data_IF_366659281362
#
_entry.id   IF_366659281362
#
_cell.length_a   1.000
_cell.length_b   1.000
_cell.length_c   1.000
_cell.angle_alpha   90.00
_cell.angle_beta   90.00
_cell.angle_gamma   90.00
#
_symmetry.space_group_name_H-M   'P 1'
#
loop_
_entity.id
_entity.type
_entity.pdbx_description
1 polymer ?
#
# COMPACT_ATOMS: atom_id res chain seq x y z
N UNK A 1 16.91 10.45 -4.11
CA UNK A 1 15.71 9.79 -3.49
C UNK A 1 16.03 10.09 -1.68
N UNK A 2 14.87 10.90 -1.11
CA UNK A 2 15.30 10.13 0.24
C UNK A 2 14.29 8.97 0.31
N UNK A 3 15.00 8.18 0.89
CA UNK A 3 14.94 6.42 1.60
C UNK A 3 14.76 6.73 2.59
N UNK A 4 13.31 6.04 2.88
CA UNK A 4 13.10 5.55 4.31
C UNK A 4 13.67 4.42 4.94
N UNK A 5 14.48 4.52 5.82
CA UNK A 5 15.06 4.11 6.82
C UNK A 5 13.93 3.10 8.02
N UNK A 6 13.16 3.57 8.45
CA UNK A 6 12.17 3.14 9.21
C UNK A 6 10.77 3.78 9.22
N UNK A 7 10.06 2.72 9.64
CA UNK A 7 8.91 2.99 10.01
C UNK A 7 8.38 2.64 11.83
N UNK A 8 8.30 3.43 12.58
CA UNK A 8 8.22 3.31 14.61
C UNK A 8 6.49 3.33 14.47
N UNK A 9 5.84 2.88 15.07
CA UNK A 9 4.62 3.28 16.06
C UNK A 9 4.60 2.87 17.36
N UNK A 10 4.15 3.80 18.17
CA UNK A 10 4.45 3.64 18.88
C UNK A 10 2.85 3.90 20.05
N UNK A 11 2.60 2.99 21.01
CA UNK A 11 1.31 2.85 21.99
C UNK A 11 0.31 3.69 20.74
N UNK A 12 0.05 3.63 19.37
CA UNK A 12 -0.71 3.46 18.79
C UNK A 12 -2.53 3.06 19.42
N UNK A 13 -3.42 4.50 19.42
CA UNK A 13 -4.63 4.10 19.47
C UNK A 13 -5.61 4.68 18.19
N UNK A 14 -6.42 4.07 18.26
CA UNK A 14 -7.62 3.95 17.02
C UNK A 14 -9.02 4.16 18.01
N UNK A 15 -9.88 5.32 17.87
CA UNK A 15 -11.12 5.14 18.24
C UNK A 15 -11.85 6.04 16.98
N UNK A 16 -12.76 5.33 16.70
CA UNK A 16 -14.34 5.61 15.92
C UNK A 16 -15.53 5.51 16.27
N UNK A 17 -16.44 6.38 15.98
CA UNK A 17 -17.92 6.84 15.94
C UNK A 17 -17.86 6.32 17.91
N UNK A 18 -17.10 6.95 18.64
CA UNK A 18 -16.88 6.93 19.87
C UNK A 18 -16.36 5.25 20.70
N UNK A 19 -16.34 4.58 19.69
CA UNK A 19 -15.76 3.12 19.77
C UNK A 19 -14.01 3.40 19.97
N UNK A 20 -13.50 2.77 20.86
CA UNK A 20 -12.12 2.19 20.99
C UNK A 20 -11.77 0.64 19.86
N UNK A 21 -11.06 1.13 18.92
CA UNK A 21 -10.70 0.09 18.01
C UNK A 21 -9.97 -1.25 18.38
N UNK A 22 -8.69 0.04 18.62
CA UNK A 22 -7.14 -0.75 19.09
C UNK A 22 -7.01 0.21 20.57
N UNK A 23 -5.79 -0.54 20.90
CA UNK A 23 -5.14 0.49 21.78
C UNK A 23 -3.45 0.07 21.71
N UNK A 24 -2.74 0.74 22.51
CA UNK A 24 -1.89 0.59 22.95
C UNK A 24 -0.73 -0.38 21.64
N UNK A 25 -0.90 -0.53 20.48
CA UNK A 25 0.16 -0.81 19.43
C UNK A 25 1.03 -0.17 18.93
N UNK A 26 2.02 -1.30 19.12
CA UNK A 26 3.60 -0.66 19.15
C UNK A 26 4.54 -1.58 18.27
N UNK A 27 4.72 -1.33 17.09
CA UNK A 27 5.90 -2.28 16.11
C UNK A 27 6.82 -1.01 15.43
N UNK A 28 7.53 -1.81 15.00
CA UNK A 28 8.88 -0.89 14.16
C UNK A 28 9.19 -1.86 12.54
N UNK A 29 9.38 -1.67 11.08
CA UNK A 29 9.42 -2.50 10.32
C UNK A 29 10.29 -1.12 9.50
N UNK A 30 11.87 -2.06 8.95
CA UNK A 30 12.88 -1.18 8.85
C UNK A 30 12.81 -1.29 7.07
N UNK A 31 13.72 -0.88 5.80
CA UNK A 31 14.06 -0.56 4.66
C UNK A 31 13.78 -2.27 4.40
N UNK A 32 13.45 -2.55 3.40
CA UNK A 32 13.46 -4.15 2.82
C UNK A 32 12.70 -4.51 3.17
N UNK A 33 11.68 -4.67 4.53
CA UNK A 33 10.88 -5.56 4.90
C UNK A 33 9.50 -5.56 4.43
N UNK A 34 9.05 -6.38 4.57
CA UNK A 34 7.55 -6.71 4.71
C UNK A 34 6.69 -7.15 5.94
N UNK A 35 5.87 -6.66 6.52
CA UNK A 35 4.95 -6.82 7.75
C UNK A 35 3.58 -7.34 7.25
N UNK A 36 3.22 -7.67 7.81
CA UNK A 36 1.56 -8.29 7.57
C UNK A 36 0.89 -7.78 8.96
N UNK A 37 -0.29 -7.19 8.60
CA UNK A 37 -0.98 -7.24 9.93
C UNK A 37 -1.87 -8.21 9.90
N UNK A 38 -2.09 -9.20 10.89
CA UNK A 38 -3.57 -10.08 10.97
C UNK A 38 -4.18 -9.73 11.77
N UNK A 39 -5.27 -10.69 12.18
CA UNK A 39 -6.10 -10.13 13.30
C UNK A 39 -7.25 -10.84 12.45
N UNK A 40 -8.70 -10.53 13.32
CA UNK A 40 -9.84 -11.16 13.03
C UNK A 40 -10.62 -9.41 12.33
N UNK A 41 -11.60 -9.95 11.43
CA UNK A 41 -12.14 -8.92 10.66
C UNK A 41 -13.40 -7.87 11.94
N UNK A 42 -12.89 -6.58 11.67
CA UNK A 42 -13.22 -5.40 12.48
C UNK A 42 -12.08 -5.10 13.59
N UNK A 43 -11.06 -5.97 13.76
CA UNK A 43 -9.59 -5.41 14.24
C UNK A 43 -8.94 -4.34 14.14
N UNK A 44 -9.68 -3.43 13.38
CA UNK A 44 -8.74 -2.15 12.64
C UNK A 44 -7.62 -2.50 11.43
N UNK A 45 -7.25 -3.44 11.18
CA UNK A 45 -6.02 -3.19 9.95
C UNK A 45 -6.75 -2.47 9.00
N UNK A 46 -7.92 -2.13 8.38
CA UNK A 46 -7.50 -0.85 8.06
C UNK A 46 -7.34 0.63 8.35
N UNK A 47 -7.96 0.61 9.36
CA UNK A 47 -7.59 1.75 10.43
C UNK A 47 -6.38 2.30 10.48
N UNK A 48 -5.50 1.18 10.74
CA UNK A 48 -4.31 1.01 11.31
C UNK A 48 -3.22 1.68 10.16
N UNK A 49 -3.71 0.83 8.51
CA UNK A 49 -3.02 1.21 7.61
C UNK A 49 -3.26 2.82 7.37
N UNK A 50 -4.93 3.33 7.52
CA UNK A 50 -4.87 4.71 7.31
C UNK A 50 -4.73 5.89 8.32
N UNK A 51 -4.08 5.63 9.35
CA UNK A 51 -3.45 6.25 10.48
C UNK A 51 -1.89 6.59 10.09
N UNK A 52 -1.24 5.23 9.45
CA UNK A 52 -0.27 5.62 9.01
C UNK A 52 -0.34 6.10 7.56
N UNK A 53 -0.93 6.17 6.67
CA UNK A 53 -1.09 7.09 5.82
C UNK A 53 -1.63 8.49 5.85
N UNK A 54 -1.79 9.26 7.17
CA UNK A 54 -2.08 10.52 7.25
C UNK A 54 -3.61 10.74 6.98
N UNK A 55 -4.78 9.44 6.53
CA UNK A 55 -5.80 9.53 6.10
C UNK A 55 -6.58 9.31 7.28
N UNK A 56 -6.20 9.22 8.74
CA UNK A 56 -7.37 9.18 9.82
C UNK A 56 -6.29 9.95 10.88
N UNK A 57 -6.60 10.55 11.38
CA UNK A 57 -5.82 10.50 12.82
C UNK A 57 -6.11 9.76 14.32
N UNK A 58 -4.94 9.32 14.59
CA UNK A 58 -4.84 8.62 15.76
C UNK A 58 -5.29 9.23 17.01
N UNK A 59 -5.81 8.44 17.71
CA UNK A 59 -6.67 9.22 19.15
C UNK A 59 -5.25 9.35 20.15
N UNK A 60 -4.18 8.66 20.40
CA UNK A 60 -3.11 8.56 20.85
C UNK A 60 -2.01 7.68 20.08
N UNK A 61 -0.70 7.93 20.65
CA UNK A 61 0.45 7.12 20.16
C UNK A 61 0.80 7.93 19.17
N UNK A 62 2.18 7.70 18.70
CA UNK A 62 2.77 8.08 17.36
C UNK A 62 3.17 7.15 16.60
N UNK A 63 3.06 7.90 15.36
CA UNK A 63 4.04 7.40 14.06
C UNK A 63 4.98 7.73 13.51
N UNK A 64 6.07 7.63 13.10
CA UNK A 64 7.45 8.36 12.79
C UNK A 64 7.90 7.35 12.19
N UNK A 65 8.47 7.86 10.34
CA UNK A 65 9.10 7.43 9.16
C UNK A 65 10.34 8.35 9.29
N UNK A 66 11.35 7.29 9.86
CA UNK A 66 12.85 7.49 9.80
C UNK A 66 13.32 7.60 8.34
N UNK A 67 13.83 8.80 8.08
CA UNK A 67 15.00 9.11 6.80
C UNK A 67 16.05 8.64 6.82
N UNK A 68 16.69 8.06 5.74
CA UNK A 68 18.41 7.79 5.95
C UNK A 68 18.89 9.02 6.40
N UNK A 69 18.25 10.60 5.92
CA UNK A 69 19.21 11.69 5.90
C UNK A 69 18.84 11.98 7.44
N UNK A 70 18.43 11.01 8.42
CA UNK A 70 18.94 11.44 9.47
C UNK A 70 17.54 12.12 10.40
N UNK A 71 16.42 12.58 9.55
CA UNK A 71 15.27 13.36 10.44
C UNK A 71 14.51 12.18 10.17
N UNK A 72 13.30 12.74 11.01
CA UNK A 72 11.77 12.06 11.36
C UNK A 72 10.48 12.67 10.12
N UNK A 73 9.40 11.73 9.49
CA UNK A 73 8.37 12.45 9.63
C UNK A 73 7.34 11.81 10.06
N UNK A 74 6.73 12.96 11.39
CA UNK A 74 5.38 12.56 12.03
C UNK A 74 4.16 13.34 11.66
N UNK A 75 3.88 14.39 10.88
CA UNK A 75 3.04 15.20 10.19
C UNK A 75 2.25 14.13 9.40
N UNK A 76 1.33 14.08 9.69
CA UNK A 76 0.02 13.06 8.80
C UNK A 76 0.28 13.88 7.35
N UNK A 77 -0.16 14.61 6.82
CA UNK A 77 -0.07 15.10 5.74
C UNK A 77 1.19 14.76 4.81
N UNK A 78 2.42 14.95 5.74
CA UNK A 78 4.22 15.01 4.89
C UNK A 78 4.11 13.49 5.22
N UNK A 79 3.58 12.81 6.29
CA UNK A 79 3.68 11.08 5.90
C UNK A 79 2.81 10.47 4.82
N UNK A 80 1.74 10.80 4.49
CA UNK A 80 0.84 11.10 3.55
C UNK A 80 1.91 11.03 1.59
N UNK A 81 2.88 11.99 1.36
CA UNK A 81 3.54 12.22 0.66
C UNK A 81 4.86 11.04 0.21
N UNK A 82 4.74 10.09 1.68
CA UNK A 82 5.90 8.85 1.46
C UNK A 82 5.04 7.68 1.05
N UNK A 83 3.98 7.63 0.68
CA UNK A 83 3.06 6.49 0.76
C UNK A 83 2.50 6.19 -0.39
N UNK A 84 2.38 5.10 -1.01
CA UNK A 84 2.01 4.45 -2.19
C UNK A 84 0.69 3.78 -1.12
N UNK A 85 -0.38 3.69 -1.62
CA UNK A 85 -1.60 3.00 -1.53
C UNK A 85 -2.84 2.34 -1.94
N UNK A 86 -2.53 1.22 -1.45
CA UNK A 86 -3.92 0.02 -2.07
C UNK A 86 -4.97 0.02 -0.95
N UNK A 87 -6.54 0.58 -1.22
CA UNK A 87 -7.29 -0.16 -0.59
C UNK A 87 -8.36 -0.62 -0.64
N UNK A 88 -9.80 -0.72 -0.58
CA UNK A 88 -10.88 -1.39 -0.99
C UNK A 88 -11.07 -1.00 -2.44
N UNK A 89 -11.10 0.15 -2.72
CA UNK A 89 -11.75 0.66 -3.92
C UNK A 89 -9.99 1.46 -4.58
N UNK A 90 -9.77 1.00 -6.08
CA UNK A 90 -8.74 0.93 -6.78
C UNK A 90 -8.65 1.95 -7.37
N UNK A 91 -9.44 2.91 -6.79
CA UNK A 91 -8.66 4.26 -7.13
C UNK A 91 -8.74 4.80 -9.02
N UNK A 92 -9.85 3.47 -9.74
CA UNK A 92 -9.65 3.36 -11.18
C UNK A 92 -10.37 4.54 -11.89
N UNK A 93 -10.26 5.34 -13.07
CA UNK A 93 -11.53 6.42 -13.77
C UNK A 93 -11.54 4.86 -14.58
N UNK A 94 -12.77 4.58 -14.23
CA UNK A 94 -13.35 3.55 -15.29
C UNK A 94 -14.35 3.90 -16.77
N UNK A 95 -14.01 5.30 -17.28
CA UNK A 95 -13.75 6.09 -18.38
C UNK A 95 -12.68 6.34 -19.09
N UNK A 96 -11.74 6.36 -18.51
CA UNK A 96 -10.34 5.98 -19.11
C UNK A 96 -10.19 4.33 -19.38
N UNK A 97 -8.92 4.59 -20.54
CA UNK A 97 -8.75 3.22 -21.12
C UNK A 97 -8.17 2.82 -19.92
N UNK A 98 -7.32 1.86 -20.31
CA UNK A 98 -6.00 1.25 -18.70
C UNK A 98 -4.89 1.77 -19.18
N UNK A 99 -4.16 2.76 -20.38
CA UNK A 99 -3.07 3.26 -20.80
C UNK A 99 -3.42 4.78 -20.32
N UNK A 100 -4.67 5.40 -20.75
CA UNK A 100 -4.80 6.68 -19.89
C UNK A 100 -4.98 6.67 -18.19
N UNK A 101 -5.30 5.65 -18.05
CA UNK A 101 -5.31 5.61 -16.13
C UNK A 101 -3.93 5.37 -15.50
N UNK A 102 -2.92 4.91 -16.35
CA UNK A 102 -1.54 4.32 -16.18
C UNK A 102 -1.13 6.23 -16.11
N UNK A 103 -1.35 6.80 -17.28
CA UNK A 103 -0.31 7.78 -17.65
C UNK A 103 -1.18 9.01 -16.63
N UNK A 104 -2.28 9.19 -16.54
CA UNK A 104 -2.88 10.21 -15.61
C UNK A 104 -2.31 9.53 -14.25
N UNK A 105 -1.68 8.69 -13.59
CA UNK A 105 -1.21 8.43 -12.49
C UNK A 105 0.50 8.52 -12.29
N UNK A 106 0.65 8.57 -13.53
CA UNK A 106 2.02 8.53 -13.81
C UNK A 106 2.73 10.34 -13.61
N UNK A 107 1.39 11.24 -14.40
CA UNK A 107 1.74 12.57 -14.84
C UNK A 107 1.65 12.66 -13.31
N UNK A 108 0.00 12.43 -12.57
CA UNK A 108 -0.08 13.09 -10.71
C UNK A 108 1.20 13.21 -10.44
N UNK A 109 1.50 12.16 -10.32
CA UNK A 109 3.13 11.53 -9.36
C UNK A 109 4.88 12.22 -9.71
N UNK A 110 4.63 12.77 -11.09
CA UNK A 110 5.93 12.82 -11.91
C UNK A 110 6.77 12.18 -11.79
N UNK A 111 5.94 10.76 -12.17
CA UNK A 111 6.61 9.56 -12.76
C UNK A 111 7.50 10.07 -14.22
N UNK A 112 9.08 9.23 -14.32
CA UNK A 112 9.83 9.33 -15.45
C UNK A 112 10.34 8.38 -15.60
N UNK A 113 8.96 7.22 -16.02
CA UNK A 113 9.00 5.89 -16.25
C UNK A 113 8.64 5.31 -17.78
N UNK A 114 8.43 4.26 -18.02
CA UNK A 114 7.92 3.57 -19.50
C UNK A 114 6.62 2.84 -18.71
N UNK A 115 5.53 3.55 -19.35
CA UNK A 115 4.35 3.28 -18.53
C UNK A 115 3.85 1.80 -19.35
N UNK A 116 4.44 1.90 -20.65
CA UNK A 116 3.75 0.73 -20.92
C UNK A 116 4.68 -0.68 -20.65
N UNK A 117 5.84 -0.86 -20.26
CA UNK A 117 6.42 -1.57 -19.33
C UNK A 117 5.77 -1.91 -18.03
N UNK A 118 5.37 -0.90 -17.52
CA UNK A 118 4.48 -1.04 -16.36
C UNK A 118 3.57 -2.08 -16.56
N UNK A 119 2.84 -1.55 -17.57
CA UNK A 119 1.70 -1.99 -18.12
C UNK A 119 2.01 -3.72 -18.38
N UNK A 120 2.73 -3.77 -19.22
CA UNK A 120 3.83 -5.21 -19.44
C UNK A 120 3.61 -5.97 -18.28
N UNK A 121 4.15 -5.31 -17.04
CA UNK A 121 4.74 -6.03 -15.71
C UNK A 121 3.33 -6.68 -15.09
N UNK A 122 2.25 -5.71 -14.80
CA UNK A 122 1.23 -6.21 -14.54
C UNK A 122 0.42 -7.17 -15.22
N UNK A 123 0.72 -7.47 -16.52
CA UNK A 123 0.19 -7.99 -17.31
C UNK A 123 -1.09 -7.49 -18.08
N UNK A 124 -0.83 -6.05 -18.31
CA UNK A 124 -2.56 -5.20 -18.90
C UNK A 124 -1.69 -4.46 -20.13
N UNK A 125 -0.85 -4.71 -20.51
CA UNK A 125 0.08 -4.30 -22.42
C UNK A 125 -1.23 -4.43 -23.04
N UNK A 126 -2.15 -5.92 -23.09
CA UNK A 126 -2.91 -6.17 -24.17
C UNK A 126 -3.94 -5.60 -24.16
N UNK A 127 -4.36 -4.82 -23.23
CA UNK A 127 -5.46 -3.91 -22.65
C UNK A 127 -5.36 -2.50 -22.84
N UNK A 128 -4.28 -2.37 -22.96
CA UNK A 128 -3.94 -1.00 -22.94
C UNK A 128 -4.81 0.05 -23.33
N UNK A 129 -5.51 -0.49 -24.84
CA UNK A 129 -6.96 1.07 -24.99
C UNK A 129 -8.16 0.69 -24.71
N UNK A 130 -8.23 -0.76 -23.82
CA UNK A 130 -9.34 -0.85 -23.13
C UNK A 130 -10.02 -0.15 -22.24
N UNK A 131 -11.38 0.42 -22.62
CA UNK A 131 -11.89 1.41 -21.19
C UNK A 131 -11.89 0.57 -19.89
N UNK A 132 -11.15 1.13 -18.73
CA UNK A 132 -11.56 0.62 -17.16
C UNK A 132 -12.70 -0.09 -16.57
N UNK A 133 -13.73 0.47 -17.34
CA UNK A 133 -15.25 0.11 -16.91
C UNK A 133 -15.08 -1.60 -17.09
N UNK A 134 -14.80 -1.82 -18.36
CA UNK A 134 -14.85 -3.57 -19.01
C UNK A 134 -14.08 -4.42 -18.17
N UNK A 135 -13.27 -3.76 -17.45
CA UNK A 135 -11.61 -5.10 -17.01
C UNK A 135 -12.30 -6.07 -15.58
N UNK A 136 -12.41 -6.95 -15.84
CA UNK A 136 -12.32 -7.58 -14.32
C UNK A 136 -12.43 -6.98 -13.40
N UNK A 137 -12.81 -7.57 -12.27
CA UNK A 137 -12.32 -7.37 -10.80
C UNK A 137 -10.57 -7.56 -10.54
N UNK A 138 -9.86 -8.45 -10.49
CA UNK A 138 -8.36 -8.93 -10.85
C UNK A 138 -7.78 -8.35 -11.85
N UNK A 139 -8.52 -7.53 -12.83
CA UNK A 139 -7.80 -6.82 -14.45
C UNK A 139 -7.60 -5.21 -13.25
N UNK A 140 -8.40 -4.88 -13.21
CA UNK A 140 -8.77 -3.30 -12.18
C UNK A 140 -7.50 -3.51 -10.65
N UNK A 141 -7.50 -4.54 -10.51
CA UNK A 141 -6.86 -4.99 -8.45
C UNK A 141 -5.13 -4.72 -9.52
N UNK A 142 -4.93 -5.44 -10.64
CA UNK A 142 -3.55 -5.40 -11.27
C UNK A 142 -3.35 -4.10 -11.40
N UNK A 143 -4.38 -3.23 -12.10
CA UNK A 143 -4.25 -1.47 -12.83
C UNK A 143 -4.01 -0.38 -11.44
N UNK A 144 -4.65 -1.11 -10.27
CA UNK A 144 -4.52 -0.44 -9.09
C UNK A 144 -2.93 -0.99 -8.31
N UNK A 145 -2.49 -1.72 -9.11
CA UNK A 145 -1.08 -2.34 -8.50
C UNK A 145 0.01 -1.91 -9.41
N UNK A 146 -0.11 -1.25 -10.87
CA UNK A 146 0.65 -0.54 -11.58
C UNK A 146 0.77 0.82 -11.46
N UNK A 147 -0.48 1.08 -10.47
CA UNK A 147 -0.35 2.52 -9.79
C UNK A 147 0.54 2.45 -8.72
N UNK A 148 1.18 1.94 -8.30
CA UNK A 148 1.39 1.88 -6.94
C UNK A 148 3.16 1.95 -7.38
N UNK A 149 3.72 0.94 -8.56
CA UNK A 149 4.91 1.50 -9.17
C UNK A 149 5.07 2.97 -9.96
N UNK A 150 4.03 3.17 -10.13
CA UNK A 150 4.32 5.00 -11.15
C UNK A 150 4.08 5.77 -9.68
N UNK A 151 3.85 5.76 -8.30
CA UNK A 151 3.84 6.10 -7.72
C UNK A 151 4.94 6.55 -7.25
N UNK A 152 6.11 5.84 -7.18
CA UNK A 152 7.15 5.66 -7.08
C UNK A 152 7.58 5.97 -5.20
N UNK A 153 6.53 5.51 -4.66
CA UNK A 153 6.86 5.90 -3.07
C UNK A 153 7.10 5.03 -2.18
N UNK A 154 8.42 5.42 -1.11
CA UNK A 154 8.97 4.26 -0.52
C UNK A 154 8.28 3.50 0.68
N UNK A 155 7.55 3.63 0.89
CA UNK A 155 6.39 3.28 2.32
C UNK A 155 4.72 2.56 1.28
N UNK A 156 4.63 1.31 0.70
CA UNK A 156 3.33 0.70 0.40
C UNK A 156 2.75 0.19 1.26
N UNK A 157 1.20 0.82 1.75
CA UNK A 157 0.26 0.32 2.66
C UNK A 157 -0.94 -0.30 1.36
N UNK A 158 -0.92 -1.58 1.70
CA UNK A 158 -1.90 -2.56 0.76
C UNK A 158 -2.88 -2.88 1.85
N UNK A 159 -4.27 -2.66 1.52
CA UNK A 159 -5.47 -3.64 2.24
C UNK A 159 -6.33 -4.45 1.14
N UNK A 160 -6.09 -5.98 1.77
CA UNK A 160 -6.66 -6.85 0.97
C UNK A 160 -5.60 -6.82 -0.88
N UNK A 161 -4.34 -6.71 -0.27
CA UNK A 161 -4.09 -6.28 -2.46
C UNK A 161 -4.34 -8.05 -2.78
N UNK A 162 -4.59 -9.07 -2.56
CA UNK A 162 -4.35 -10.28 -3.90
C UNK A 162 -6.08 -10.49 -3.65
N UNK A 163 -6.99 -10.06 -3.11
CA UNK A 163 -8.37 -10.36 -2.97
C UNK A 163 -8.40 -9.84 -4.37
N UNK A 164 -9.57 -10.78 -5.09
CA UNK A 164 -9.81 -10.83 -6.66
C UNK A 164 -9.06 -11.45 -7.49
N UNK A 165 -8.03 -11.55 -7.39
CA UNK A 165 -6.69 -12.06 -7.54
C UNK A 165 -6.66 -13.46 -8.31
N UNK A 166 -6.39 -13.89 -9.21
CA UNK A 166 -6.38 -15.80 -9.89
C UNK A 166 -4.76 -15.93 -9.75
N UNK A 167 -4.25 -17.22 -9.62
CA UNK A 167 -3.48 -17.87 -8.95
C UNK A 167 -1.95 -17.02 -9.25
N UNK A 168 -2.59 -16.54 -11.01
CA UNK A 168 -1.02 -15.72 -11.86
C UNK A 168 -1.23 -14.23 -11.46
N UNK A 169 -2.80 -13.96 -11.01
CA UNK A 169 -2.53 -12.14 -10.57
C UNK A 169 -1.57 -12.24 -9.46
N UNK A 170 -1.91 -13.17 -8.22
CA UNK A 170 -1.12 -13.38 -7.02
C UNK A 170 0.22 -12.97 -7.41
N UNK A 171 0.35 -13.90 -7.85
CA UNK A 171 2.13 -14.65 -7.91
C UNK A 171 2.77 -12.98 -8.35
N UNK A 172 1.64 -12.00 -9.81
CA UNK A 172 2.45 -10.75 -9.83
C UNK A 172 2.53 -10.05 -8.86
N UNK A 173 1.27 -10.16 -7.89
CA UNK A 173 1.45 -8.99 -6.59
C UNK A 173 2.67 -9.48 -5.98
N UNK A 174 2.57 -10.89 -5.59
CA UNK A 174 3.69 -10.90 -4.46
C UNK A 174 5.41 -10.50 -5.16
N UNK A 175 5.34 -10.61 -6.51
CA UNK A 175 7.02 -10.30 -6.76
C UNK A 175 7.03 -8.92 -7.16
N UNK A 176 5.98 -8.33 -7.23
CA UNK A 176 6.33 -7.11 -7.25
C UNK A 176 5.89 -5.82 -5.98
N UNK A 177 5.73 -6.53 -4.91
CA UNK A 177 5.70 -6.31 -3.48
C UNK A 177 7.08 -6.96 -3.35
N UNK A 178 8.10 -8.13 -3.62
CA UNK A 178 9.21 -8.31 -3.25
C UNK A 178 10.42 -7.45 -3.81
N UNK A 179 9.99 -6.88 -5.11
CA UNK A 179 10.99 -6.30 -5.72
C UNK A 179 10.79 -4.84 -5.34
N UNK A 180 9.74 -4.19 -4.58
CA UNK A 180 9.59 -3.00 -4.14
C UNK A 180 10.52 -2.53 -2.66
N UNK A 181 10.40 -4.11 -2.20
CA UNK A 181 11.22 -3.98 -0.46
C UNK A 181 13.12 -4.52 -1.31
N UNK A 182 13.21 -5.28 -2.09
CA UNK A 182 14.06 -5.20 -2.49
C UNK A 182 15.33 -3.97 -2.99
N UNK A 183 14.24 -3.00 -3.18
CA UNK A 183 14.79 -1.98 -4.24
C UNK A 183 15.11 -0.63 -2.73
N UNK A 184 14.42 -1.51 -1.94
CA UNK A 184 14.30 -0.27 -0.22
C UNK A 184 13.37 0.30 0.22
N UNK A 185 12.48 -0.23 -0.60
CA UNK A 185 10.86 0.08 -0.39
C UNK A 185 10.63 -0.85 1.14
N UNK A 186 9.32 -0.24 1.73
CA UNK A 186 8.77 -1.27 2.53
C UNK A 186 7.46 -0.96 2.37
N UNK A 187 6.52 -2.64 2.55
CA UNK A 187 5.46 -3.17 2.56
C UNK A 187 5.06 -3.22 4.29
N UNK A 188 3.60 -2.86 4.60
CA UNK A 188 2.67 -2.69 5.40
C UNK A 188 1.46 -3.51 4.85
N UNK A 189 0.96 -4.54 5.03
CA UNK A 189 -0.06 -5.21 4.32
C UNK A 189 -0.80 -5.74 5.73
N UNK A 190 -2.27 -5.21 4.76
CA UNK A 190 -3.51 -6.01 5.67
C UNK A 190 -3.86 -6.77 5.19
N UNK A 191 -4.09 -8.42 5.68
CA UNK A 191 -4.54 -9.00 4.97
C UNK A 191 -4.97 -10.80 5.78
N UNK A 192 -5.58 -11.87 5.50
CA UNK A 192 -5.51 -12.70 5.73
C UNK A 192 -5.18 -14.01 5.34
N UNK A 193 -4.57 -13.86 3.72
CA UNK A 193 -4.22 -14.65 2.87
C UNK A 193 -2.71 -14.31 3.24
N UNK A 194 -1.59 -15.66 2.79
CA UNK A 194 -0.26 -16.38 2.46
C UNK A 194 0.15 -15.40 1.41
N UNK A 195 1.35 -14.60 1.54
CA UNK A 195 1.81 -13.75 0.52
C UNK A 195 2.46 -14.62 -0.58
N UNK A 196 3.29 -15.87 0.01
CA UNK A 196 4.45 -16.36 -0.65
C UNK A 196 5.84 -15.70 -0.28
N UNK A 197 5.85 -14.78 0.58
CA UNK A 197 6.88 -13.90 1.13
C UNK A 197 7.31 -13.83 2.27
N UNK A 198 8.60 -14.09 2.53
CA UNK A 198 9.14 -13.41 3.99
C UNK A 198 8.98 -12.25 4.59
N UNK A 199 7.53 -11.99 5.70
CA UNK A 199 7.12 -10.96 5.91
C UNK A 199 6.88 -11.51 7.49
N UNK A 200 7.38 -10.06 8.39
CA UNK A 200 7.07 -10.28 9.72
C UNK A 200 5.44 -10.13 10.15
N UNK A 201 4.76 -10.60 10.84
CA UNK A 201 3.77 -10.84 11.09
C UNK A 201 3.15 -9.84 12.51
N UNK A 202 2.68 -9.10 12.53
CA UNK A 202 2.11 -8.39 13.62
C UNK A 202 0.81 -8.70 14.07
N UNK A 203 0.22 -9.30 14.91
CA UNK A 203 -1.53 -9.96 15.17
C UNK A 203 -2.25 -8.36 15.86
N UNK A 204 -2.99 -7.75 15.54
CA UNK A 204 -3.59 -6.94 15.87
C UNK A 204 -4.70 -7.18 16.76
N UNK A 205 -4.63 -7.75 18.12
CA UNK A 205 -5.91 -7.90 18.47
C UNK A 205 -7.30 -7.34 18.96
N UNK A 206 -8.43 -7.92 18.89
CA UNK A 206 -9.60 -6.26 19.77
C UNK A 206 -9.32 -6.27 20.86
N UNK A 207 -9.46 -4.67 21.14
CA UNK A 207 -9.68 -4.36 22.55
C UNK A 207 -10.51 -4.71 22.91
#
# INVERSE_FOLDING_TARGET
>A
MAVLSLVEVQNLTCERGGRRIFRDVSFAIATGQVLTLEGPNGAGKSSALRILSGLLPQAAGEVRMQMSAGYAVTDGEERGKLVGWIGHTDGVKAQLSVLENALFFAALYGARIDVMGVLDHVGLKRLADLPAQYLSAGQRKRLGLARLILSNRPLWLLDEPLSSLDTAGRRVAAELIGEHCDDGGIAIIATHETLGLDATRFFLGSA
#
